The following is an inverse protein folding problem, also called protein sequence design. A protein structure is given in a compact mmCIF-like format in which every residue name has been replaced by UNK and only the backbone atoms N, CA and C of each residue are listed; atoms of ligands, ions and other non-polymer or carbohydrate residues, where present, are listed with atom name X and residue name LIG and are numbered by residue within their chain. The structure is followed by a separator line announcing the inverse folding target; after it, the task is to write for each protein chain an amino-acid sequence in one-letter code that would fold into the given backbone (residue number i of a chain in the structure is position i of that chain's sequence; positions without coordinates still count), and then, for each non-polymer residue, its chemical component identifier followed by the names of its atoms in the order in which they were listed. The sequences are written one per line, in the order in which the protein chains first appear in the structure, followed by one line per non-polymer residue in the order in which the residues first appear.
data_IF_112803119329
#
_entry.id   IF_112803119329
#
_cell.length_a   1.000
_cell.length_b   1.000
_cell.length_c   1.000
_cell.angle_alpha   90.00
_cell.angle_beta   90.00
_cell.angle_gamma   90.00
#
_symmetry.space_group_name_H-M   'P 1'
#
loop_
_entity.id
_entity.type
_entity.pdbx_description
1 polymer ?
#
# COMPACT_ATOMS: atom_id res chain seq x y z
N UNK A 1 8.98 -12.31 10.17
CA UNK A 1 9.72 -11.43 9.73
C UNK A 1 8.68 -10.35 9.91
N UNK A 2 8.81 -8.81 10.46
CA UNK A 2 7.65 -7.91 10.84
C UNK A 2 8.09 -6.93 9.08
N UNK A 3 7.01 -6.43 8.86
CA UNK A 3 7.11 -5.99 7.23
C UNK A 3 5.79 -4.73 7.61
N UNK A 4 6.90 -3.12 6.84
CA UNK A 4 5.36 -2.41 7.03
C UNK A 4 5.79 -1.97 5.01
N UNK A 5 4.04 -2.07 5.05
CA UNK A 5 3.73 -1.95 3.41
C UNK A 5 2.80 -0.79 3.63
N UNK A 6 3.48 0.24 2.58
CA UNK A 6 3.11 1.83 1.93
C UNK A 6 2.88 1.99 0.73
N UNK A 7 1.76 2.72 0.19
CA UNK A 7 1.52 3.62 -0.88
C UNK A 7 2.03 4.89 -0.92
N UNK A 8 3.03 5.38 -1.73
CA UNK A 8 3.37 6.69 -2.33
C UNK A 8 2.56 6.81 -3.57
N UNK A 9 2.34 8.44 -3.48
CA UNK A 9 1.95 8.96 -4.91
C UNK A 9 3.13 9.70 -5.55
N UNK A 10 3.55 9.19 -6.67
CA UNK A 10 4.45 9.17 -8.09
C UNK A 10 3.86 10.22 -8.69
N UNK A 11 3.09 11.06 -8.67
CA UNK A 11 2.03 12.00 -9.13
C UNK A 11 1.15 12.86 -7.99
N UNK A 12 1.25 14.30 -8.08
CA UNK A 12 -0.12 14.58 -7.33
C UNK A 12 -1.46 13.76 -7.36
N UNK A 13 -1.97 13.53 -6.27
CA UNK A 13 -3.21 12.86 -6.30
C UNK A 13 -4.14 13.58 -5.88
N UNK A 14 -5.18 14.19 -6.65
CA UNK A 14 -6.39 14.64 -6.16
C UNK A 14 -7.03 13.82 -4.98
N UNK A 15 -7.76 14.16 -3.94
CA UNK A 15 -8.67 13.73 -3.10
C UNK A 15 -9.31 14.61 -2.70
N UNK A 16 -10.88 13.56 -2.88
CA UNK A 16 -12.48 14.05 -2.61
C UNK A 16 -12.97 13.81 -1.76
N UNK A 17 -13.90 14.47 -1.10
CA UNK A 17 -14.51 14.41 0.12
C UNK A 17 -15.28 13.38 -0.21
N UNK A 18 -14.84 12.13 0.45
CA UNK A 18 -15.55 10.75 0.35
C UNK A 18 -14.49 9.71 -0.58
N UNK A 19 -13.33 9.97 -0.49
CA UNK A 19 -12.48 9.14 -1.13
C UNK A 19 -12.39 8.42 0.13
N UNK A 20 -11.83 6.91 -0.12
CA UNK A 20 -11.21 6.08 0.94
C UNK A 20 -10.02 5.44 0.08
N UNK A 21 -9.22 4.12 0.82
CA UNK A 21 -8.26 3.50 0.49
C UNK A 21 -8.01 2.20 1.29
N UNK A 22 -8.85 1.27 1.39
CA UNK A 22 -8.56 0.23 1.84
C UNK A 22 -7.43 -0.64 1.94
N UNK A 23 -6.18 -1.39 2.06
CA UNK A 23 -5.23 -2.44 2.25
C UNK A 23 -5.08 -3.55 2.97
N UNK A 24 -5.11 -4.62 2.71
CA UNK A 24 -5.13 -5.83 3.47
C UNK A 24 -4.15 -6.77 2.47
N UNK A 25 -3.43 -7.34 2.93
CA UNK A 25 -2.68 -8.91 2.72
C UNK A 25 -3.52 -9.91 2.63
N UNK A 26 -3.24 -10.45 1.72
CA UNK A 26 -3.57 -11.73 1.21
C UNK A 26 -2.70 -13.19 0.89
N UNK A 27 -2.61 -13.90 2.00
CA UNK A 27 -1.15 -15.00 2.13
C UNK A 27 -1.96 -16.08 2.05
N UNK A 28 -1.86 -16.71 0.86
CA UNK A 28 -1.98 -17.87 0.38
C UNK A 28 -3.43 -17.93 0.15
N UNK A 29 -4.37 -17.22 -0.43
CA UNK A 29 -5.36 -16.66 -0.57
C UNK A 29 -6.55 -16.67 1.30
N UNK A 30 -5.68 -16.46 2.03
CA UNK A 30 -6.47 -16.06 3.30
C UNK A 30 -6.13 -14.67 3.32
N UNK A 31 -6.72 -13.84 4.34
CA UNK A 31 -6.47 -12.34 4.45
C UNK A 31 -5.77 -12.31 5.92
N UNK A 32 -4.34 -11.41 5.94
CA UNK A 32 -3.64 -11.36 7.21
C UNK A 32 -4.79 -10.01 8.03
N UNK A 33 -5.75 -10.74 9.33
CA UNK A 33 -6.57 -9.52 9.51
C UNK A 33 -5.35 -8.29 10.24
N UNK A 34 -3.82 -8.33 10.73
CA UNK A 34 -3.01 -7.54 10.92
C UNK A 34 -2.83 -7.00 10.78
N UNK A 35 -2.87 -6.85 8.74
CA UNK A 35 -2.50 -5.90 7.81
C UNK A 35 -3.74 -5.01 7.50
N UNK A 36 -5.40 -5.26 7.94
CA UNK A 36 -6.42 -4.56 7.41
C UNK A 36 -6.05 -3.29 8.01
N UNK A 37 -6.69 -2.48 6.67
CA UNK A 37 -6.67 -0.62 6.76
C UNK A 37 -7.47 -0.15 6.14
N UNK A 38 -7.66 1.42 6.76
CA UNK A 38 -8.89 1.98 5.73
C UNK A 38 -8.49 3.47 5.89
N UNK A 39 -8.06 3.78 5.13
CA UNK A 39 -7.82 5.48 5.34
C UNK A 39 -9.02 6.37 4.65
N UNK A 40 -9.79 7.08 5.47
CA UNK A 40 -11.02 7.87 4.84
C UNK A 40 -10.64 9.39 5.10
N UNK A 41 -11.41 9.86 3.43
CA UNK A 41 -10.69 11.38 3.29
C UNK A 41 -11.86 12.26 3.53
N UNK A 42 -12.50 13.07 4.66
CA UNK A 42 -13.07 13.98 4.63
C UNK A 42 -12.52 15.24 4.16
N UNK A 43 -12.27 15.36 3.24
CA UNK A 43 -11.61 16.38 3.16
C UNK A 43 -11.13 16.75 1.46
N UNK A 44 -11.21 17.84 0.65
CA UNK A 44 -11.07 18.37 -0.69
C UNK A 44 -9.57 18.59 -0.74
N UNK A 45 -8.89 18.16 -1.68
CA UNK A 45 -7.12 19.22 -1.54
C UNK A 45 -6.17 17.81 -2.20
N UNK A 46 -5.09 18.09 -2.03
CA UNK A 46 -3.88 17.57 -3.36
C UNK A 46 -3.08 16.70 -1.86
N UNK A 47 -2.51 15.62 -2.05
CA UNK A 47 -1.90 14.45 -2.21
C UNK A 47 -0.24 15.08 -3.40
N UNK A 48 0.92 15.14 -2.73
CA UNK A 48 1.84 16.10 -3.28
C UNK A 48 2.83 15.05 -4.07
N UNK A 49 3.51 14.95 -4.66
CA UNK A 49 4.57 13.75 -4.99
C UNK A 49 5.59 13.39 -3.97
N UNK A 50 5.75 12.00 -4.01
CA UNK A 50 6.67 11.37 -2.66
C UNK A 50 6.34 11.31 -1.40
N UNK A 51 4.36 11.67 -1.34
CA UNK A 51 3.96 11.46 -0.22
C UNK A 51 2.64 10.23 0.03
N UNK A 52 3.10 10.00 1.29
CA UNK A 52 2.29 8.70 1.92
C UNK A 52 0.83 8.79 1.18
N UNK A 53 0.33 7.88 0.55
CA UNK A 53 -1.53 8.14 0.29
C UNK A 53 -1.98 6.77 1.06
N UNK A 54 -1.37 5.92 1.38
CA UNK A 54 -2.15 4.73 2.30
C UNK A 54 -1.01 4.04 2.85
N UNK A 55 -1.36 3.04 4.34
CA UNK A 55 -0.59 2.05 4.71
C UNK A 55 -1.37 0.88 5.29
N UNK A 56 -0.60 -0.30 5.31
CA UNK A 56 -1.54 -1.32 6.35
C UNK A 56 -1.33 -1.17 7.73
N UNK A 57 -2.03 -2.37 8.43
CA UNK A 57 -2.34 -2.18 9.79
C UNK A 57 -3.16 -1.23 10.82
N UNK A 58 -3.93 -0.17 9.81
CA UNK A 58 -4.33 0.75 10.76
C UNK A 58 -5.49 1.78 10.38
N UNK A 59 -6.60 2.17 10.72
CA UNK A 59 -8.29 2.68 10.48
C UNK A 59 -7.54 4.88 10.96
N UNK A 60 -7.96 5.08 9.69
CA UNK A 60 -7.69 6.39 9.93
C UNK A 60 -8.86 7.05 9.35
N UNK A 61 -9.67 8.16 9.78
CA UNK A 61 -10.32 9.45 9.29
C UNK A 61 -9.37 10.69 8.98
N UNK A 62 -9.19 10.84 7.76
CA UNK A 62 -8.58 12.61 7.97
C UNK A 62 -10.00 13.48 7.41
N UNK A 63 -9.54 14.51 8.10
CA UNK A 63 -10.20 16.38 7.94
C UNK A 63 -9.14 16.98 7.61
N UNK A 64 -10.24 18.18 7.42
CA UNK A 64 -9.35 19.53 7.33
C UNK A 64 -8.31 20.06 8.60
N UNK A 65 -8.87 19.37 9.40
CA UNK A 65 -7.77 19.71 10.61
C UNK A 65 -6.36 19.07 9.94
N UNK A 66 -6.37 17.93 9.53
CA UNK A 66 -5.09 17.61 8.92
C UNK A 66 -3.80 18.07 7.99
N UNK A 67 -4.53 19.19 7.32
CA UNK A 67 -4.37 20.39 6.45
C UNK A 67 -3.71 21.27 7.06
N UNK A 68 -3.79 21.52 8.38
CA UNK A 68 -3.98 22.84 8.93
C UNK A 68 -1.81 23.22 9.21
N UNK A 69 -1.40 24.06 8.40
CA UNK A 69 -0.21 24.89 8.55
C UNK A 69 1.05 23.04 8.27
N UNK A 70 0.41 22.79 7.01
CA UNK A 70 1.27 21.25 7.04
C UNK A 70 1.01 20.61 5.27
N UNK A 71 2.12 20.03 4.73
CA UNK A 71 1.89 18.71 3.97
C UNK A 71 0.85 17.95 4.60
N UNK A 72 -0.18 17.15 3.57
CA UNK A 72 -0.57 16.60 4.13
C UNK A 72 0.34 15.30 3.75
N UNK A 73 0.24 14.05 4.71
CA UNK A 73 1.07 13.21 4.25
C UNK A 73 0.39 12.08 5.30
N UNK A 74 -0.50 10.49 4.64
CA UNK A 74 -0.99 10.20 5.61
C UNK A 74 0.11 9.52 6.48
N UNK A 75 -0.66 8.40 7.43
CA UNK A 75 0.23 8.31 8.49
C UNK A 75 0.83 7.02 7.97
N UNK A 76 2.06 6.34 9.00
CA UNK A 76 2.31 5.36 8.94
C UNK A 76 2.13 4.21 9.09
N UNK A 77 2.36 3.01 8.56
CA UNK A 77 1.82 1.62 8.44
C UNK A 77 1.86 1.09 9.91
N UNK A 78 1.13 0.44 10.18
CA UNK A 78 1.12 -0.52 11.38
C UNK A 78 2.24 -2.01 11.18
N UNK A 79 3.11 -2.07 11.36
CA UNK A 79 3.79 -2.94 11.14
C UNK A 79 3.47 -4.84 11.23
N UNK A 80 3.34 -5.40 10.42
CA UNK A 80 2.57 -6.95 10.47
C UNK A 80 3.78 -8.11 10.67
N UNK A 81 3.30 -9.26 10.67
CA UNK A 81 4.23 -9.96 10.86
C UNK A 81 3.83 -11.34 10.33
N UNK A 82 4.95 -11.85 9.26
CA UNK A 82 5.03 -12.74 8.65
C UNK A 82 5.77 -14.31 8.95
N UNK A 83 4.81 -14.67 9.66
CA UNK A 83 5.67 -15.98 10.69
C UNK A 83 6.76 -17.25 9.99
N UNK A 84 6.47 -17.44 8.49
CA UNK A 84 6.91 -18.36 8.02
C UNK A 84 6.56 -18.05 6.37
N UNK A 85 7.92 -17.90 5.70
CA UNK A 85 7.69 -17.63 4.21
C UNK A 85 8.28 -18.98 3.46
N UNK A 86 7.61 -19.99 2.57
CA UNK A 86 7.98 -20.29 1.68
C UNK A 86 7.79 -19.89 0.11
N UNK A 87 8.79 -20.39 -0.69
CA UNK A 87 9.07 -20.14 -1.75
C UNK A 87 7.75 -19.91 -2.53
N UNK A 88 7.22 -20.80 -2.45
CA UNK A 88 5.84 -20.93 -3.30
C UNK A 88 4.57 -20.21 -2.93
N UNK A 89 4.78 -19.55 -1.38
CA UNK A 89 3.81 -18.62 -1.56
C UNK A 89 3.14 -17.63 -2.23
N UNK A 90 2.00 -17.31 -2.53
CA UNK A 90 0.89 -16.15 -2.95
C UNK A 90 0.68 -15.38 -2.06
N UNK A 91 1.62 -14.14 -2.21
CA UNK A 91 1.11 -13.05 -1.19
C UNK A 91 0.94 -11.47 -2.19
N UNK A 92 -0.26 -11.27 -2.05
CA UNK A 92 -0.93 -10.29 -2.62
C UNK A 92 -1.41 -9.06 -1.56
N UNK A 93 -0.49 -7.69 -2.11
CA UNK A 93 -1.37 -6.73 -1.22
C UNK A 93 -2.86 -5.82 -2.28
N UNK A 94 -3.79 -6.06 -1.42
CA UNK A 94 -5.34 -6.25 -2.06
C UNK A 94 -5.37 -4.84 -1.43
N UNK A 95 -5.91 -3.57 -2.69
CA UNK A 95 -6.26 -2.24 -2.55
C UNK A 95 -7.73 -2.06 -3.05
N UNK A 96 -8.41 -1.52 -2.36
CA UNK A 96 -9.85 -1.32 -2.94
C UNK A 96 -9.78 0.31 -2.28
N UNK A 97 -10.54 0.96 -2.96
CA UNK A 97 -10.67 2.32 -3.48
C UNK A 97 -11.51 2.91 -4.31
N UNK A 98 -12.43 4.17 -3.93
CA UNK A 98 -13.35 4.91 -4.94
C UNK A 98 -12.47 5.92 -5.81
N UNK A 99 -10.99 6.19 -5.75
CA UNK A 99 -10.03 6.78 -6.10
C UNK A 99 -9.80 6.79 -8.24
N UNK A 100 -9.53 5.50 -7.71
CA UNK A 100 -8.99 4.96 -9.42
C UNK A 100 -10.03 4.09 -9.66
N UNK A 101 -10.51 4.03 -10.30
CA UNK A 101 -11.31 3.07 -11.38
C UNK A 101 -11.05 2.28 -12.79
N UNK A 102 -9.50 2.64 -13.06
CA UNK A 102 -8.71 2.34 -14.38
C UNK A 102 -7.31 1.73 -13.53
N UNK A 103 -6.68 0.47 -13.95
CA UNK A 103 -5.45 0.22 -13.19
C UNK A 103 -4.21 0.59 -13.65
N UNK A 104 -4.53 1.13 -15.13
CA UNK A 104 -3.72 1.86 -16.16
C UNK A 104 -3.15 3.26 -15.15
N UNK A 105 -4.23 3.93 -14.77
CA UNK A 105 -4.40 5.17 -14.13
C UNK A 105 -3.04 4.95 -12.65
N UNK A 106 -3.59 4.08 -11.94
CA UNK A 106 -3.24 3.46 -10.32
C UNK A 106 -2.13 3.09 -10.64
N UNK A 107 -1.36 2.37 -11.39
CA UNK A 107 -0.11 2.04 -11.25
C UNK A 107 0.26 3.08 -11.58
N UNK A 108 0.45 4.14 -12.91
CA UNK A 108 1.61 5.67 -13.22
C UNK A 108 1.26 6.19 -11.81
N UNK A 109 0.31 6.23 -11.07
CA UNK A 109 0.51 7.50 -9.45
C UNK A 109 0.75 6.31 -8.63
N UNK A 110 0.86 5.28 -8.48
CA UNK A 110 1.38 5.14 -7.34
C UNK A 110 2.77 4.23 -7.34
N UNK A 111 3.43 4.10 -5.93
CA UNK A 111 4.57 3.07 -6.09
C UNK A 111 4.28 2.25 -4.28
N UNK A 112 4.62 1.45 -4.52
CA UNK A 112 4.78 0.41 -3.25
C UNK A 112 6.04 0.78 -2.24
N UNK A 113 5.96 0.63 -1.30
CA UNK A 113 6.94 0.56 -0.54
C UNK A 113 7.05 -0.69 0.25
N UNK A 114 8.04 -1.29 0.77
CA UNK A 114 8.36 -2.28 1.58
C UNK A 114 9.11 -1.63 2.76
N UNK A 115 8.67 -2.43 4.04
CA UNK A 115 10.08 -2.18 4.96
C UNK A 115 10.33 -3.42 5.84
N UNK A 116 11.15 -3.94 6.31
CA UNK A 116 11.71 -4.86 7.00
C UNK A 116 12.92 -4.52 7.84
N UNK A 117 13.00 -4.43 9.33
CA UNK A 117 14.03 -3.99 9.79
C UNK A 117 14.51 -2.25 9.66
N UNK A 118 16.39 -2.65 9.02
CA UNK A 118 16.68 -1.59 8.47
C UNK A 118 16.62 -1.54 6.76
N UNK A 119 15.66 -2.57 6.23
CA UNK A 119 15.93 -2.80 4.77
C UNK A 119 14.34 -2.05 4.26
N UNK A 120 14.18 -1.59 3.19
CA UNK A 120 13.65 -1.02 2.31
C UNK A 120 13.89 -1.06 0.76
N UNK A 121 12.15 -1.62 0.42
CA UNK A 121 12.20 -1.92 -1.46
C UNK A 121 11.54 0.01 -2.14
N UNK A 122 11.37 0.25 -2.82
CA UNK A 122 10.54 1.43 -3.23
C UNK A 122 10.79 1.06 -4.77
N UNK A 123 9.50 0.54 -5.07
CA UNK A 123 8.52 -0.35 -6.26
C UNK A 123 8.06 0.42 -7.21
N UNK A 124 8.17 1.52 -7.99
CA UNK A 124 6.84 1.78 -8.96
C UNK A 124 6.33 0.64 -9.51
N UNK A 125 4.67 0.86 -9.30
CA UNK A 125 3.66 -0.18 -9.44
C UNK A 125 3.50 -0.32 -11.06
N UNK A 126 4.14 1.09 -12.55
CA UNK A 126 4.03 0.76 -13.75
C UNK A 126 5.55 0.12 -14.05
N UNK A 127 6.28 -0.72 -13.34
CA UNK A 127 7.03 -1.85 -13.84
C UNK A 127 6.60 -3.17 -14.51
N UNK A 128 7.18 -3.48 -15.24
CA UNK A 128 6.84 -4.26 -16.13
C UNK A 128 6.90 -6.04 -15.33
N UNK A 129 7.63 -6.20 -14.75
CA UNK A 129 8.23 -7.27 -13.29
C UNK A 129 6.72 -7.16 -12.01
N UNK A 130 6.19 -6.02 -12.25
CA UNK A 130 4.85 -6.10 -11.27
C UNK A 130 3.82 -6.37 -12.16
N UNK A 131 2.98 -7.22 -11.37
CA UNK A 131 1.70 -8.01 -11.38
C UNK A 131 0.51 -7.51 -11.13
N UNK A 132 -0.54 -7.06 -11.45
CA UNK A 132 -1.74 -5.91 -10.70
C UNK A 132 -2.90 -6.57 -11.19
N UNK A 133 -3.50 -7.41 -10.68
CA UNK A 133 -4.77 -7.99 -11.07
C UNK A 133 -5.74 -7.12 -10.33
N UNK A 134 -6.71 -7.12 -11.46
CA UNK A 134 -8.15 -6.17 -11.11
C UNK A 134 -9.29 -7.35 -11.81
N UNK A 135 -9.83 -7.45 -10.77
CA UNK A 135 -10.75 -8.21 -10.00
C UNK A 135 -12.10 -7.02 -10.17
N UNK A 136 -12.05 -6.39 -9.95
CA UNK A 136 -13.24 -5.17 -10.35
C UNK A 136 -13.28 -3.65 -9.89
N UNK A 137 -13.69 -2.79 -10.20
CA UNK A 137 -13.86 -1.20 -10.41
C UNK A 137 -13.24 -1.02 -9.26
N UNK A 138 -12.60 -0.53 -8.69
CA UNK A 138 -11.37 0.23 -7.98
C UNK A 138 -11.36 -0.81 -6.68
N UNK A 139 -10.87 -2.29 -7.33
CA UNK A 139 -10.28 -3.52 -6.80
C UNK A 139 -9.08 -4.34 -7.01
N UNK A 140 -7.77 -3.74 -6.82
CA UNK A 140 -6.44 -4.15 -7.38
C UNK A 140 -5.56 -5.24 -6.46
N UNK A 141 -5.46 -6.17 -7.02
CA UNK A 141 -4.28 -6.87 -6.01
C UNK A 141 -2.81 -6.93 -6.67
N UNK A 142 -2.15 -6.60 -6.28
CA UNK A 142 -0.53 -6.40 -6.57
C UNK A 142 0.36 -7.50 -5.65
N UNK A 143 0.76 -8.08 -6.71
CA UNK A 143 1.67 -9.07 -6.68
C UNK A 143 2.81 -8.77 -5.70
N UNK A 144 3.08 -9.18 -4.38
CA UNK A 144 4.11 -8.68 -3.29
C UNK A 144 5.39 -10.06 -3.17
N UNK A 145 4.98 -11.07 -3.88
CA UNK A 145 5.81 -12.36 -3.26
C UNK A 145 6.68 -12.33 -3.19
N UNK A 146 7.24 -11.97 -4.48
CA UNK A 146 8.99 -11.96 -4.76
C UNK A 146 9.74 -11.11 -4.43
N UNK A 147 8.69 -9.68 -3.58
CA UNK A 147 9.37 -8.73 -2.49
C UNK A 147 9.64 -8.63 -1.43
N UNK A 148 8.45 -9.70 -0.73
CA UNK A 148 8.52 -10.33 0.37
C UNK A 148 9.53 -11.12 0.81
N UNK A 149 9.90 -12.04 -0.45
CA UNK A 149 10.94 -13.38 -0.33
C UNK A 149 12.06 -12.97 -0.51
N UNK A 150 12.51 -11.55 -1.08
CA UNK A 150 13.62 -10.72 -1.13
C UNK A 150 14.07 -10.24 -0.44
N UNK A 151 13.16 -9.31 1.00
CA UNK A 151 13.60 -9.19 2.16
C UNK A 151 13.99 -10.42 3.17
N UNK A 152 12.97 -10.98 2.82
CA UNK A 152 13.71 -12.43 4.13
C UNK A 152 14.98 -12.91 3.28
N UNK A 153 15.18 -13.30 2.73
CA UNK A 153 16.17 -13.95 1.84
C UNK A 153 17.15 -13.13 2.51
N UNK A 154 17.01 -11.59 2.22
CA UNK A 154 18.77 -11.01 2.51
C UNK A 154 18.53 -11.33 4.25
N UNK A 155 17.31 -11.35 4.81
CA UNK A 155 17.23 -11.56 6.58
C UNK A 155 18.09 -12.82 6.68
N UNK A 156 18.02 -13.52 6.31
CA UNK A 156 19.00 -14.94 6.43
C UNK A 156 20.18 -14.87 6.25
N UNK A 157 20.53 -14.38 5.23
CA UNK A 157 22.09 -14.04 5.05
C UNK A 157 23.32 -13.40 6.02
N UNK A 158 22.40 -12.66 7.11
CA UNK A 158 22.71 -11.76 8.35
C UNK A 158 23.06 -13.03 9.47
#
# INVERSE_FOLDING_TARGET
MQVAIELYVQKALLIMDTHFASLKVSYNGKILEESCSEDVFGFNGMIIEGKRFAAVGRKRHYDYSHLMGRIFEVDAASPMNFLFIDPEDDIKLVLETNIWLDPGIMVQDVSLKICSGKKKLDIPLNRPDVKVDWSSRGAFAIDIGEFIKELNAERMKL
#
